data_IF_691275519894
#
_entry.id   IF_691275519894
#
_cell.length_a   1.000
_cell.length_b   1.000
_cell.length_c   1.000
_cell.angle_alpha   90.00
_cell.angle_beta   90.00
_cell.angle_gamma   90.00
#
_symmetry.space_group_name_H-M   'P 1'
#
loop_
_entity.id
_entity.type
_entity.pdbx_description
1 polymer ?
#
# COMPACT_ATOMS: atom_id res chain seq x y z
N UNK A 1 6.47 2.22 8.64
CA UNK A 1 5.91 2.59 9.87
C UNK A 1 5.42 3.92 10.92
N UNK A 2 4.67 4.48 11.25
CA UNK A 2 5.23 5.04 13.00
C UNK A 2 5.03 4.80 13.67
N UNK A 3 6.09 5.43 14.73
CA UNK A 3 5.92 4.77 16.32
C UNK A 3 5.09 5.01 16.86
N UNK A 4 3.73 3.93 17.66
CA UNK A 4 2.87 4.51 18.01
C UNK A 4 2.59 5.65 18.77
N UNK A 5 3.23 5.82 19.67
CA UNK A 5 3.50 7.01 20.66
C UNK A 5 3.51 8.28 19.69
N UNK A 6 3.85 8.50 18.16
CA UNK A 6 3.18 9.85 17.56
C UNK A 6 2.23 9.73 16.22
N UNK A 7 1.39 8.34 16.91
CA UNK A 7 -0.10 8.04 16.09
C UNK A 7 -1.10 9.19 16.49
N UNK A 8 -1.46 9.56 15.34
CA UNK A 8 -2.85 11.08 15.17
C UNK A 8 -2.14 12.02 15.60
N UNK A 9 -0.76 12.84 15.43
CA UNK A 9 0.13 14.12 15.49
C UNK A 9 -0.64 14.23 13.65
N UNK A 10 -0.29 13.67 13.07
CA UNK A 10 -0.33 13.83 11.23
C UNK A 10 0.74 13.65 11.04
N UNK A 11 1.77 13.03 11.69
CA UNK A 11 2.99 12.27 11.44
C UNK A 11 3.37 11.53 10.12
N UNK A 12 2.64 10.33 10.20
CA UNK A 12 1.90 9.75 9.08
C UNK A 12 1.73 10.60 7.79
N UNK A 13 0.85 11.63 7.69
CA UNK A 13 0.47 12.41 6.80
C UNK A 13 1.28 12.84 6.08
N UNK A 14 2.23 13.92 6.92
CA UNK A 14 3.56 14.68 6.63
C UNK A 14 4.67 13.83 5.69
N UNK A 15 4.67 12.73 6.13
CA UNK A 15 5.88 11.57 5.80
C UNK A 15 5.73 11.26 4.51
N UNK A 16 4.15 10.84 4.20
CA UNK A 16 3.28 10.62 2.55
C UNK A 16 3.44 12.27 1.84
N UNK A 17 3.17 12.83 1.74
CA UNK A 17 2.96 13.97 1.39
C UNK A 17 4.54 14.41 0.75
N UNK A 18 5.14 14.30 2.22
CA UNK A 18 7.03 14.70 1.43
C UNK A 18 7.30 13.95 0.85
N UNK A 19 7.00 12.66 0.43
CA UNK A 19 7.44 11.74 -0.68
C UNK A 19 6.63 11.56 -1.38
N UNK A 20 5.41 11.95 -1.91
CA UNK A 20 4.47 12.39 -3.03
C UNK A 20 5.26 13.40 -3.52
N UNK A 21 5.88 14.54 -2.44
CA UNK A 21 6.13 15.87 -3.14
C UNK A 21 7.37 15.81 -3.67
N UNK A 22 8.62 14.93 -3.27
CA UNK A 22 9.67 14.10 -3.38
C UNK A 22 9.58 14.01 -5.11
N UNK A 23 9.16 12.81 -5.33
CA UNK A 23 8.97 12.10 -6.08
C UNK A 23 7.49 12.74 -7.08
N UNK A 24 7.09 13.87 -7.62
CA UNK A 24 6.04 14.43 -8.17
C UNK A 24 6.65 14.08 -9.35
N UNK A 25 7.53 13.52 -9.33
CA UNK A 25 8.56 13.62 -11.33
C UNK A 25 8.26 12.29 -12.10
N UNK A 26 7.74 11.54 -10.75
CA UNK A 26 7.35 9.93 -11.46
C UNK A 26 6.01 9.79 -12.03
N UNK A 27 5.72 9.21 -13.05
CA UNK A 27 4.61 8.79 -13.75
C UNK A 27 3.52 8.43 -12.55
N UNK A 28 3.57 7.67 -12.06
CA UNK A 28 2.91 7.11 -11.20
C UNK A 28 3.97 6.93 -9.37
N UNK A 29 2.85 7.30 -8.72
CA UNK A 29 3.76 6.50 -7.39
C UNK A 29 2.81 5.10 -6.82
N UNK A 30 3.62 3.56 -6.96
CA UNK A 30 2.77 2.65 -6.11
C UNK A 30 3.09 2.45 -4.74
N UNK A 31 1.89 1.82 -4.32
CA UNK A 31 2.10 1.82 -2.80
C UNK A 31 1.43 0.43 -2.71
N UNK A 32 1.98 -0.93 -1.44
CA UNK A 32 1.62 -2.44 -1.59
C UNK A 32 1.45 -2.00 -0.22
N UNK A 33 -0.12 -2.86 0.39
CA UNK A 33 -0.28 -2.85 2.14
C UNK A 33 -1.26 -3.93 2.19
N UNK A 34 -1.91 -4.28 3.14
CA UNK A 34 -2.44 -5.22 3.66
C UNK A 34 -3.67 -4.80 3.04
N UNK A 35 -3.99 -6.24 2.92
CA UNK A 35 -5.74 -6.11 2.08
C UNK A 35 -6.52 -5.74 2.90
N UNK A 36 -7.60 -5.05 2.24
CA UNK A 36 -8.60 -4.13 3.44
C UNK A 36 -9.43 -5.60 4.33
N UNK A 37 -9.79 -6.94 4.11
CA UNK A 37 -10.21 -7.63 5.66
C UNK A 37 -9.11 -8.02 6.44
N UNK A 38 -7.54 -7.68 6.39
CA UNK A 38 -7.13 -7.59 7.43
C UNK A 38 -7.71 -6.73 8.83
N UNK A 39 -7.05 -6.82 9.85
CA UNK A 39 -7.57 -5.82 10.78
C UNK A 39 -6.98 -3.98 10.64
N UNK A 40 -5.34 -4.41 10.13
CA UNK A 40 -4.39 -3.48 10.09
C UNK A 40 -5.21 -2.47 8.71
N UNK A 41 -5.46 -3.66 7.59
CA UNK A 41 -5.27 -3.23 5.92
C UNK A 41 -6.65 -2.00 5.60
N UNK A 42 -7.17 -2.30 6.65
CA UNK A 42 -9.22 -1.56 6.65
C UNK A 42 -8.46 -0.09 7.24
N UNK A 43 -7.66 -0.22 8.39
CA UNK A 43 -7.17 1.42 8.75
C UNK A 43 -6.38 1.98 8.01
N UNK A 44 -4.82 1.37 7.62
CA UNK A 44 -4.22 1.51 6.38
C UNK A 44 -5.26 2.02 5.25
N UNK A 45 -6.15 1.50 4.26
CA UNK A 45 -6.79 1.87 3.17
C UNK A 45 -7.30 3.22 3.50
N UNK A 46 -8.09 3.27 4.55
CA UNK A 46 -9.19 4.13 5.43
C UNK A 46 -7.65 5.78 5.09
N UNK A 47 -6.98 5.39 5.78
CA UNK A 47 -5.55 6.51 5.75
C UNK A 47 -5.37 6.99 4.43
N UNK A 48 -4.81 5.41 3.78
CA UNK A 48 -4.22 6.26 2.23
C UNK A 48 -5.65 6.94 1.33
N UNK A 49 -6.74 6.38 1.37
CA UNK A 49 -7.60 7.42 0.91
C UNK A 49 -8.03 8.61 0.81
N UNK A 50 -7.57 9.19 2.38
CA UNK A 50 -7.66 10.49 3.07
C UNK A 50 -6.71 11.28 2.25
N UNK A 51 -5.97 10.91 1.55
CA UNK A 51 -4.34 11.62 1.10
C UNK A 51 -4.67 11.39 -0.65
N UNK A 52 -5.78 10.70 -1.38
CA UNK A 52 -6.21 11.04 -2.67
C UNK A 52 -5.20 9.42 -3.15
N UNK A 53 -4.99 8.65 -2.48
CA UNK A 53 -4.70 7.09 -3.31
C UNK A 53 -5.83 6.45 -3.57
N UNK A 54 -6.01 5.54 -5.10
CA UNK A 54 -7.35 4.52 -5.40
C UNK A 54 -6.88 3.68 -5.29
N UNK A 55 -6.91 2.62 -4.67
CA UNK A 55 -6.81 1.12 -5.34
C UNK A 55 -6.63 0.60 -6.64
N UNK A 56 -6.24 -0.19 -6.97
CA UNK A 56 -6.18 -0.61 -8.34
C UNK A 56 -7.35 -0.93 -8.86
N UNK A 57 -8.49 -1.58 -8.64
CA UNK A 57 -9.85 -1.46 -9.28
C UNK A 57 -10.57 -0.71 -9.29
N UNK A 58 -10.58 0.67 -8.64
CA UNK A 58 -10.66 2.07 -9.29
C UNK A 58 -9.93 2.39 -10.04
N UNK A 59 -8.87 1.87 -10.36
CA UNK A 59 -8.13 2.61 -11.22
C UNK A 59 -7.69 1.74 -12.85
N UNK A 60 -8.04 0.68 -12.78
CA UNK A 60 -8.73 -0.18 -13.78
C UNK A 60 -7.38 -0.51 -13.91
N UNK A 61 -6.98 -1.07 -12.89
CA UNK A 61 -4.82 -1.82 -12.92
C UNK A 61 -5.12 -3.04 -12.46
N UNK A 62 -4.36 -3.61 -12.85
CA UNK A 62 -3.61 -4.85 -12.03
C UNK A 62 -2.06 -5.29 -11.27
N UNK A 63 -2.54 -5.34 -10.29
CA UNK A 63 -1.31 -5.80 -9.61
C UNK A 63 -0.67 -6.86 -9.76
N UNK A 64 0.38 -7.42 -9.97
CA UNK A 64 1.46 -8.54 -10.24
C UNK A 64 2.43 -8.46 -9.05
N UNK A 65 2.10 -9.57 -8.26
CA UNK A 65 3.79 -9.89 -7.32
C UNK A 65 3.80 -11.25 -7.40
N UNK A 66 5.45 -11.64 -7.55
CA UNK A 66 6.13 -12.89 -6.84
C UNK A 66 6.60 -13.09 -5.81
N UNK A 67 5.27 -14.05 -4.91
CA UNK A 67 5.92 -14.62 -3.60
C UNK A 67 7.29 -15.17 -4.00
N UNK A 68 7.67 -14.51 -2.67
CA UNK A 68 8.73 -15.40 -2.01
C UNK A 68 9.16 -16.62 -1.91
N UNK A 69 7.89 -17.22 -1.30
CA UNK A 69 7.97 -18.19 -0.84
C UNK A 69 6.47 -18.96 -1.35
N UNK A 70 6.34 -19.15 -2.56
CA UNK A 70 5.39 -19.79 -3.42
C UNK A 70 6.00 -21.72 -3.52
N UNK A 71 5.03 -22.27 -3.35
CA UNK A 71 5.80 -23.38 -3.48
C UNK A 71 5.80 -23.74 -5.17
N UNK A 72 6.86 -24.32 -5.83
CA UNK A 72 6.70 -24.45 -7.20
C UNK A 72 5.59 -25.25 -7.61
N UNK A 73 4.69 -24.60 -8.30
CA UNK A 73 3.14 -24.96 -9.12
C UNK A 73 3.75 -26.35 -9.92
N UNK A 74 5.06 -26.07 -10.54
CA UNK A 74 5.26 -27.88 -11.21
C UNK A 74 5.65 -29.16 -10.27
N UNK A 75 6.15 -28.65 -8.73
CA UNK A 75 6.08 -29.79 -7.82
C UNK A 75 4.52 -30.33 -7.10
N UNK A 76 2.97 -29.57 -7.22
CA UNK A 76 2.27 -29.68 -7.00
C UNK A 76 1.32 -30.37 -7.65
N UNK A 77 1.55 -30.78 -8.91
CA UNK A 77 1.11 -31.73 -10.07
C UNK A 77 0.85 -33.37 -9.48
N UNK A 78 -0.06 -33.92 -9.05
CA UNK A 78 0.14 -35.33 -9.14
C UNK A 78 0.82 -36.12 -10.09
#
# INVERSE_FOLDING_TARGET
>A
MVNPANNRPGVGRALVEHVMQRYSHCRFSLLSTDHESSPEGSRNHAFYRSLGFLPYEEKEMAGFGLPRNRPDLRNTVP
#
